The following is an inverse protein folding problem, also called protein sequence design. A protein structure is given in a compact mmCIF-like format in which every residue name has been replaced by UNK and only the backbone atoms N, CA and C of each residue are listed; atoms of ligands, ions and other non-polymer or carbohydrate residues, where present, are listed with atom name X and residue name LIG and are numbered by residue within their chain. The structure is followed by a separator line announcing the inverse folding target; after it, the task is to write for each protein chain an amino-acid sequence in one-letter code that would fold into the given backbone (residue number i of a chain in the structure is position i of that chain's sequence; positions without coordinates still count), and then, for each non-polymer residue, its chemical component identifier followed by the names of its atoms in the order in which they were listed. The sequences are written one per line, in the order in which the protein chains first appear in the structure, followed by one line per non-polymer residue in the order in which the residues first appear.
data_IF_876715240085
#
_entry.id   IF_876715240085
#
_cell.length_a   1.000
_cell.length_b   1.000
_cell.length_c   1.000
_cell.angle_alpha   90.00
_cell.angle_beta   90.00
_cell.angle_gamma   90.00
#
_symmetry.space_group_name_H-M   'P 1'
#
loop_
_entity.id
_entity.type
_entity.pdbx_description
1 polymer ?
#
# COMPACT_ATOMS: atom_id res chain seq x y z
N UNK A 1 45.45 32.82 -43.27
CA UNK A 1 44.15 33.23 -43.08
C UNK A 1 43.44 32.34 -41.76
N UNK A 2 44.04 32.76 -40.40
CA UNK A 2 43.79 31.90 -39.37
C UNK A 2 42.17 32.51 -38.62
N UNK A 3 42.39 33.66 -38.49
CA UNK A 3 41.37 34.68 -37.78
C UNK A 3 39.51 34.43 -37.55
N UNK A 4 39.49 33.95 -38.82
CA UNK A 4 38.05 33.82 -39.31
C UNK A 4 37.56 32.33 -38.59
N UNK A 5 38.28 31.15 -38.49
CA UNK A 5 37.72 29.65 -38.03
C UNK A 5 37.43 29.84 -36.70
N UNK A 6 38.86 30.54 -35.66
CA UNK A 6 38.46 31.05 -34.24
C UNK A 6 36.89 31.60 -33.53
N UNK A 7 36.58 32.71 -34.94
CA UNK A 7 35.18 33.35 -34.17
C UNK A 7 33.62 31.45 -34.33
N UNK A 8 34.41 31.02 -35.22
CA UNK A 8 32.88 30.00 -35.38
C UNK A 8 33.01 28.81 -34.29
N UNK A 9 34.29 28.80 -33.70
CA UNK A 9 34.70 27.83 -32.60
C UNK A 9 34.11 28.31 -31.02
N UNK A 10 34.31 29.32 -31.25
CA UNK A 10 33.95 30.16 -29.66
C UNK A 10 32.41 30.48 -29.68
N UNK A 11 31.68 30.37 -31.08
CA UNK A 11 30.02 31.07 -31.35
C UNK A 11 29.37 29.77 -30.83
N UNK A 12 30.16 28.61 -31.48
CA UNK A 12 29.76 27.09 -31.25
C UNK A 12 29.64 26.25 -29.94
N UNK A 13 30.92 26.70 -29.16
CA UNK A 13 31.26 26.19 -27.67
C UNK A 13 29.79 27.34 -26.67
N UNK A 14 29.66 28.71 -27.40
CA UNK A 14 28.66 29.18 -26.89
C UNK A 14 27.23 28.52 -26.81
N UNK A 15 27.13 28.11 -28.21
CA UNK A 15 25.77 27.79 -28.16
C UNK A 15 25.62 26.55 -27.49
N UNK A 16 26.50 25.44 -27.26
CA UNK A 16 26.42 24.45 -26.45
C UNK A 16 26.60 24.59 -25.16
N UNK A 17 26.67 25.57 -24.79
CA UNK A 17 26.52 26.34 -23.05
C UNK A 17 25.97 26.73 -22.87
N UNK A 18 24.87 27.49 -23.97
CA UNK A 18 23.09 27.99 -23.56
C UNK A 18 22.38 26.27 -23.47
N UNK A 19 22.65 25.66 -24.66
CA UNK A 19 21.96 24.32 -25.21
C UNK A 19 22.03 23.60 -22.96
N UNK A 20 23.18 23.19 -23.34
CA UNK A 20 23.39 22.78 -21.64
C UNK A 20 22.80 23.26 -20.45
N UNK A 21 22.86 24.83 -20.61
CA UNK A 21 22.27 25.14 -18.95
C UNK A 21 20.38 25.04 -19.26
N UNK A 22 20.34 25.18 -20.55
CA UNK A 22 18.72 25.20 -20.54
C UNK A 22 18.83 23.70 -19.92
N UNK A 23 19.13 22.48 -20.64
CA UNK A 23 19.02 21.45 -20.42
C UNK A 23 18.41 21.18 -18.62
N UNK A 24 19.90 21.71 -18.54
CA UNK A 24 20.16 21.49 -16.60
C UNK A 24 18.65 22.30 -16.15
N UNK A 25 18.24 23.47 -16.30
CA UNK A 25 17.63 24.38 -15.91
C UNK A 25 16.01 22.88 -15.93
N UNK A 26 15.52 22.59 -17.20
CA UNK A 26 14.56 21.36 -17.34
C UNK A 26 14.51 20.61 -16.38
N UNK A 27 15.72 19.86 -16.23
CA UNK A 27 15.63 18.77 -15.27
C UNK A 27 15.72 19.20 -13.90
N UNK A 28 16.10 20.60 -13.79
CA UNK A 28 16.07 20.99 -12.62
C UNK A 28 14.94 21.17 -12.04
N UNK A 29 13.87 21.83 -12.65
CA UNK A 29 13.18 22.18 -12.77
C UNK A 29 11.46 20.58 -12.53
N UNK A 30 11.93 19.71 -13.80
CA UNK A 30 11.21 18.41 -13.31
C UNK A 30 11.28 17.55 -12.33
N UNK A 31 12.83 17.67 -11.46
CA UNK A 31 13.04 17.13 -10.53
C UNK A 31 12.06 18.01 -9.01
N UNK A 32 12.10 18.89 -9.32
CA UNK A 32 11.61 19.80 -8.40
C UNK A 32 9.98 19.63 -7.79
N UNK A 33 9.60 19.45 -9.46
CA UNK A 33 8.28 18.97 -9.87
C UNK A 33 7.94 17.53 -8.76
N UNK A 34 8.24 16.68 -9.80
CA UNK A 34 8.57 15.36 -9.11
C UNK A 34 8.42 15.38 -7.23
N UNK A 35 9.32 16.15 -6.91
CA UNK A 35 9.90 15.57 -5.66
C UNK A 35 8.89 16.13 -4.96
N UNK A 36 7.91 17.54 -5.07
CA UNK A 36 6.71 17.98 -4.21
C UNK A 36 5.48 16.85 -4.52
N UNK A 37 5.61 16.21 -5.74
CA UNK A 37 4.34 15.26 -6.01
C UNK A 37 4.62 13.81 -5.17
N UNK A 38 5.57 13.53 -4.93
CA UNK A 38 5.85 12.01 -4.01
C UNK A 38 5.27 12.27 -2.92
N UNK A 39 5.51 13.13 -2.05
CA UNK A 39 4.23 12.60 -0.46
C UNK A 39 2.74 12.41 -0.76
N UNK A 40 2.29 13.06 -1.45
CA UNK A 40 0.83 13.47 -1.76
C UNK A 40 0.11 11.98 -2.35
N UNK A 41 1.20 11.73 -2.76
CA UNK A 41 1.17 9.93 -3.97
C UNK A 41 1.55 8.86 -2.79
N UNK A 42 2.21 9.18 -2.04
CA UNK A 42 2.82 7.83 -0.79
C UNK A 42 1.28 8.10 -0.17
N UNK A 43 0.84 9.06 0.44
CA UNK A 43 0.08 9.36 1.39
C UNK A 43 -1.51 9.08 0.65
N UNK A 44 -1.69 8.76 -0.65
CA UNK A 44 -3.19 8.49 -1.40
C UNK A 44 -2.81 6.87 -1.38
N UNK A 45 -1.70 6.14 -1.23
CA UNK A 45 -1.64 4.98 -1.98
C UNK A 45 -1.77 4.23 -0.09
N UNK A 46 -1.10 4.65 0.54
CA UNK A 46 -1.15 4.29 2.16
C UNK A 46 -2.49 4.23 2.58
N UNK A 47 -3.56 4.98 2.54
CA UNK A 47 -4.57 5.58 2.78
C UNK A 47 -5.20 4.81 2.12
N UNK A 48 -5.40 3.98 0.46
CA UNK A 48 -6.24 3.19 -0.29
C UNK A 48 -5.38 1.86 0.54
N UNK A 49 -4.43 1.49 0.58
CA UNK A 49 -4.36 0.37 0.71
C UNK A 49 -4.51 0.11 2.56
N UNK A 50 -4.87 1.04 3.36
CA UNK A 50 -5.53 0.70 4.95
C UNK A 50 -6.99 0.77 4.48
N UNK A 51 -7.57 1.25 4.11
CA UNK A 51 -8.81 1.49 3.70
C UNK A 51 -9.22 -0.12 3.08
N UNK A 52 -8.21 -0.28 1.91
CA UNK A 52 -8.82 -1.94 1.03
C UNK A 52 -8.20 -3.27 2.40
N UNK A 53 -7.44 -3.11 3.57
CA UNK A 53 -7.36 -3.71 4.34
C UNK A 53 -8.12 -3.94 5.20
N UNK A 54 -8.70 -2.70 5.85
CA UNK A 54 -9.77 -3.02 6.12
C UNK A 54 -10.82 -2.93 6.20
N UNK A 55 -10.84 -3.01 4.75
CA UNK A 55 -12.59 -3.51 4.03
C UNK A 55 -12.66 -5.00 3.97
N UNK A 56 -11.51 -5.38 3.70
CA UNK A 56 -10.99 -6.81 3.59
C UNK A 56 -11.80 -7.51 4.80
N UNK A 57 -10.87 -7.57 6.30
CA UNK A 57 -11.35 -7.74 7.26
C UNK A 57 -12.78 -8.01 8.12
N UNK A 58 -13.17 -6.39 7.49
CA UNK A 58 -14.83 -6.08 7.52
C UNK A 58 -16.16 -7.43 6.68
N UNK A 59 -15.32 -7.71 4.97
CA UNK A 59 -15.99 -8.57 5.10
C UNK A 59 -16.11 -9.99 5.54
N UNK A 60 -14.67 -10.15 6.10
CA UNK A 60 -14.69 -11.44 6.51
C UNK A 60 -15.22 -11.71 8.11
N UNK A 61 -15.02 -10.65 8.64
CA UNK A 61 -16.44 -10.77 9.86
C UNK A 61 -17.87 -10.83 9.85
N UNK A 62 -17.88 -10.35 8.66
CA UNK A 62 -19.60 -10.13 8.45
C UNK A 62 -20.22 -11.52 7.37
N UNK A 63 -18.93 -11.64 6.75
CA UNK A 63 -19.17 -13.28 6.69
C UNK A 63 -19.68 -14.22 7.84
N UNK A 64 -18.86 -14.23 8.79
CA UNK A 64 -18.65 -14.94 9.60
C UNK A 64 -19.60 -15.14 10.25
N UNK A 65 -20.30 -13.76 10.66
CA UNK A 65 -21.35 -13.46 11.11
C UNK A 65 -22.87 -13.60 10.87
N UNK A 66 -22.82 -13.15 9.56
CA UNK A 66 -23.65 -13.80 9.26
C UNK A 66 -24.44 -15.24 8.77
N UNK A 67 -23.65 -16.36 9.27
CA UNK A 67 -23.77 -17.58 9.50
C UNK A 67 -23.73 -17.77 10.31
N UNK A 68 -23.78 -16.98 11.48
CA UNK A 68 -24.03 -17.40 12.77
C UNK A 68 -22.41 -17.63 13.99
N UNK A 69 -21.66 -17.54 13.16
CA UNK A 69 -20.03 -18.05 13.61
C UNK A 69 -19.50 -18.92 13.09
N UNK A 70 -18.45 -19.38 13.31
CA UNK A 70 -17.38 -20.63 13.30
C UNK A 70 -17.00 -21.49 14.04
N UNK A 71 -17.29 -22.27 13.99
CA UNK A 71 -16.41 -23.46 14.87
C UNK A 71 -14.96 -23.81 14.68
N UNK A 72 -14.13 -23.27 15.99
CA UNK A 72 -12.88 -23.47 16.09
C UNK A 72 -12.46 -24.52 17.07
N UNK A 73 -11.61 -25.32 16.82
CA UNK A 73 -10.22 -26.25 18.23
C UNK A 73 -10.20 -24.87 19.51
N UNK A 74 -10.84 -25.03 20.67
CA UNK A 74 -10.49 -24.35 21.59
C UNK A 74 -8.99 -24.09 21.49
N UNK A 75 -8.51 -23.28 22.11
CA UNK A 75 -7.30 -23.28 22.56
C UNK A 75 -7.11 -21.95 23.47
N UNK A 76 -5.96 -22.07 24.40
CA UNK A 76 -5.80 -20.93 25.44
C UNK A 76 -6.03 -19.74 24.58
N UNK A 77 -5.51 -19.41 23.72
CA UNK A 77 -5.42 -17.58 22.84
C UNK A 77 -7.10 -17.83 22.04
N UNK A 78 -7.94 -19.26 21.97
CA UNK A 78 -9.20 -18.95 21.37
C UNK A 78 -10.06 -20.27 22.47
N UNK A 79 -10.61 -19.45 24.34
CA UNK A 79 -10.98 -20.30 24.87
C UNK A 79 -12.80 -20.60 24.11
N UNK A 80 -13.39 -21.50 24.93
CA UNK A 80 -14.73 -20.88 24.33
C UNK A 80 -15.02 -20.14 24.98
N UNK A 81 -16.43 -19.36 24.42
CA UNK A 81 -16.43 -17.45 24.79
C UNK A 81 -17.57 -17.88 25.83
N UNK A 82 -17.56 -17.33 26.88
CA UNK A 82 -18.27 -16.92 28.12
C UNK A 82 -19.78 -16.51 27.51
N UNK A 83 -19.25 -15.44 26.89
CA UNK A 83 -20.81 -15.03 26.76
C UNK A 83 -21.70 -15.28 25.77
N UNK A 84 -21.37 -16.49 25.04
CA UNK A 84 -21.91 -17.11 23.68
C UNK A 84 -22.39 -18.65 24.87
N UNK A 85 -22.63 -18.99 26.59
CA UNK A 85 -22.88 -20.24 26.78
C UNK A 85 -24.49 -19.94 27.53
N UNK A 86 -25.01 -19.11 26.87
CA UNK A 86 -26.43 -19.15 26.30
C UNK A 86 -26.80 -20.15 25.56
N UNK A 87 -25.99 -20.13 24.34
CA UNK A 87 -26.59 -21.10 23.03
C UNK A 87 -26.44 -22.60 23.48
N UNK A 88 -26.86 -23.15 23.24
CA UNK A 88 -26.70 -24.76 23.14
C UNK A 88 -25.91 -25.34 22.49
N UNK A 89 -25.23 -24.69 21.01
CA UNK A 89 -24.62 -25.54 20.13
C UNK A 89 -23.31 -24.88 20.42
N UNK A 90 -23.05 -24.22 21.53
CA UNK A 90 -21.83 -23.44 21.78
C UNK A 90 -20.73 -24.46 21.70
N UNK A 91 -20.48 -25.61 22.07
CA UNK A 91 -19.53 -26.59 22.17
C UNK A 91 -19.89 -27.68 21.34
N UNK A 92 -19.18 -28.41 20.62
CA UNK A 92 -20.01 -29.36 19.72
C UNK A 92 -18.64 -30.31 19.58
N UNK A 93 -19.01 -31.58 19.51
CA UNK A 93 -17.93 -32.44 18.73
C UNK A 93 -18.47 -33.26 18.08
N UNK A 94 -17.54 -33.46 16.58
CA UNK A 94 -17.78 -33.99 15.22
C UNK A 94 -17.81 -35.33 15.66
N UNK A 95 -18.28 -36.42 14.38
CA UNK A 95 -18.38 -37.07 14.02
C UNK A 95 -16.86 -38.34 14.69
N UNK A 96 -15.92 -37.14 14.47
CA UNK A 96 -15.02 -37.86 14.66
C UNK A 96 -13.83 -37.73 15.51
N UNK A 97 -15.11 -37.22 16.50
CA UNK A 97 -14.27 -36.91 18.40
C UNK A 97 -13.47 -35.21 18.54
N UNK A 98 -13.73 -34.64 17.61
CA UNK A 98 -12.78 -33.23 17.41
C UNK A 98 -13.74 -32.64 18.21
N UNK A 99 -13.41 -32.03 19.58
CA UNK A 99 -13.81 -30.68 20.07
C UNK A 99 -13.56 -29.45 19.90
N UNK A 100 -15.01 -28.34 19.52
CA UNK A 100 -14.62 -27.32 18.79
C UNK A 100 -15.66 -26.27 19.31
N UNK A 101 -15.70 -24.80 19.67
CA UNK A 101 -16.17 -24.26 20.24
C UNK A 101 -16.55 -23.17 19.21
N UNK A 102 -17.81 -22.42 19.41
CA UNK A 102 -17.89 -21.28 18.38
C UNK A 102 -17.22 -19.71 18.65
N UNK A 103 -16.96 -18.92 17.50
CA UNK A 103 -16.20 -18.02 17.89
C UNK A 103 -17.15 -17.04 16.93
#
# INVERSE_FOLDING_TARGET
MPRQRMSLETARLRLVWVAASIWVVVIAGSFAWNWQRVDDTLMALARSEALSSYQKDLVYRRWAASHGGVYVPPSDTTPPNPYLAFLPDRDVTTTSGKALTLV
#
